data_IF_773374372591
#
_entry.id   IF_773374372591
#
_cell.length_a   1.000
_cell.length_b   1.000
_cell.length_c   1.000
_cell.angle_alpha   90.00
_cell.angle_beta   90.00
_cell.angle_gamma   90.00
#
_symmetry.space_group_name_H-M   'P 1'
#
loop_
_entity.id
_entity.type
_entity.pdbx_description
1 polymer ?
#
# COMPACT_ATOMS: atom_id res chain seq x y z
N UNK A 1 -25.13 18.07 -12.01
CA UNK A 1 -23.83 17.62 -12.74
C UNK A 1 -22.56 18.11 -10.45
N UNK A 2 -22.92 16.98 -10.44
CA UNK A 2 -22.02 17.42 -8.73
C UNK A 2 -20.97 16.92 -9.23
N UNK A 3 -20.22 17.85 -8.61
CA UNK A 3 -18.62 18.31 -8.53
C UNK A 3 -18.00 17.24 -7.70
N UNK A 4 -18.04 16.05 -7.47
CA UNK A 4 -17.28 15.26 -5.78
C UNK A 4 -16.58 14.09 -6.23
N UNK A 5 -16.75 13.16 -7.56
CA UNK A 5 -15.34 12.78 -7.77
C UNK A 5 -14.97 12.69 -9.49
N UNK A 6 -14.85 14.19 -10.39
CA UNK A 6 -14.24 13.96 -11.21
C UNK A 6 -12.81 13.15 -11.33
N UNK A 7 -12.99 12.32 -11.36
CA UNK A 7 -11.37 11.34 -11.73
C UNK A 7 -10.72 11.95 -12.76
N UNK A 8 -11.79 11.95 -13.77
CA UNK A 8 -11.22 11.99 -15.40
C UNK A 8 -10.96 13.84 -15.38
N UNK A 9 -10.03 14.49 -15.34
CA UNK A 9 -9.77 15.67 -14.90
C UNK A 9 -8.31 16.27 -15.13
N UNK A 10 -7.91 17.11 -16.04
CA UNK A 10 -6.66 17.22 -16.35
C UNK A 10 -6.33 18.23 -15.03
N UNK A 11 -5.22 17.52 -14.75
CA UNK A 11 -4.27 18.10 -13.18
C UNK A 11 -2.96 17.76 -13.36
N UNK A 12 -2.60 19.32 -12.94
CA UNK A 12 -0.85 19.09 -12.41
C UNK A 12 -0.80 18.43 -11.36
N UNK A 13 0.85 17.84 -11.20
CA UNK A 13 1.77 16.77 -10.33
C UNK A 13 0.92 17.24 -8.81
N UNK A 14 1.15 18.40 -8.54
CA UNK A 14 0.62 18.81 -6.82
C UNK A 14 -0.44 18.96 -7.13
N UNK A 15 -1.88 18.94 -7.86
CA UNK A 15 -2.88 19.05 -7.83
C UNK A 15 -3.76 17.74 -7.38
N UNK A 16 -2.82 16.62 -8.16
CA UNK A 16 -2.88 14.80 -7.98
C UNK A 16 -2.56 14.47 -6.34
N UNK A 17 -1.86 15.19 -6.05
CA UNK A 17 -1.50 14.96 -4.76
C UNK A 17 -2.51 15.69 -3.84
N UNK A 18 -2.60 17.02 -4.10
CA UNK A 18 -3.68 17.31 -3.10
C UNK A 18 -5.37 16.59 -3.29
N UNK A 19 -5.59 16.25 -4.66
CA UNK A 19 -6.84 15.85 -4.63
C UNK A 19 -6.86 14.14 -3.91
N UNK A 20 -5.63 13.80 -3.66
CA UNK A 20 -5.28 12.29 -2.91
C UNK A 20 -5.69 12.63 -1.62
N UNK A 21 -5.18 13.62 -1.00
CA UNK A 21 -5.53 14.14 0.64
C UNK A 21 -6.89 14.71 1.01
N UNK A 22 -7.55 15.41 0.05
CA UNK A 22 -8.93 16.19 -0.44
C UNK A 22 -10.07 14.46 0.43
N UNK A 23 -9.35 13.57 -1.18
CA UNK A 23 -10.30 12.52 -0.94
C UNK A 23 -10.14 11.94 0.58
N UNK A 24 -8.95 11.62 0.89
CA UNK A 24 -8.75 10.96 2.32
C UNK A 24 -9.69 11.51 3.47
N UNK A 25 -8.90 12.81 3.50
CA UNK A 25 -9.90 14.06 4.74
C UNK A 25 -11.33 13.78 4.52
N UNK A 26 -11.97 13.78 3.27
CA UNK A 26 -13.57 13.54 3.03
C UNK A 26 -14.39 12.30 3.54
N UNK A 27 -13.46 10.98 3.56
CA UNK A 27 -13.34 9.78 3.86
C UNK A 27 -12.87 9.25 4.75
N UNK A 28 -11.97 10.06 5.89
CA UNK A 28 -10.52 9.77 6.77
C UNK A 28 -11.24 8.32 7.30
N UNK A 29 -12.26 8.55 8.71
CA UNK A 29 -13.19 7.38 8.85
C UNK A 29 -13.06 5.96 8.69
N UNK A 30 -13.81 6.09 7.04
CA UNK A 30 -13.40 4.97 5.81
C UNK A 30 -12.29 4.25 5.61
N UNK A 31 -11.47 5.45 5.40
CA UNK A 31 -10.24 4.51 5.10
C UNK A 31 -9.48 4.18 6.09
N UNK A 32 -9.60 4.35 7.69
CA UNK A 32 -9.34 4.26 8.90
C UNK A 32 -9.71 2.69 8.76
N UNK A 33 -11.18 2.97 9.02
CA UNK A 33 -12.32 1.29 9.53
C UNK A 33 -11.67 0.31 8.69
N UNK A 34 -11.75 0.81 6.93
CA UNK A 34 -11.31 -0.43 6.21
C UNK A 34 -9.76 -0.92 6.18
N UNK A 35 -9.21 0.29 6.35
CA UNK A 35 -7.48 -0.29 6.62
C UNK A 35 -7.19 -0.99 7.85
N UNK A 36 -7.90 -0.75 8.99
CA UNK A 36 -7.86 -1.60 10.20
C UNK A 36 -8.24 -3.37 9.86
N UNK A 37 -9.02 -3.37 9.47
CA UNK A 37 -9.67 -4.09 8.57
C UNK A 37 -9.14 -5.25 7.82
N UNK A 38 -8.55 -5.12 6.88
CA UNK A 38 -8.01 -5.43 5.56
C UNK A 38 -6.09 -5.83 6.07
N UNK A 39 -5.73 -4.63 6.65
CA UNK A 39 -4.30 -4.34 7.17
C UNK A 39 -3.66 -4.98 8.25
N UNK A 40 -4.70 -5.00 9.25
CA UNK A 40 -4.35 -5.04 10.72
C UNK A 40 -3.72 -6.20 11.23
N UNK A 41 -4.59 -7.24 10.80
CA UNK A 41 -4.11 -9.00 10.72
C UNK A 41 -2.97 -9.37 10.07
N UNK A 42 -2.51 -8.49 8.86
CA UNK A 42 -1.32 -8.84 8.68
C UNK A 42 -0.41 -8.60 8.84
N UNK A 43 -0.71 -7.02 9.41
CA UNK A 43 0.49 -6.40 10.37
C UNK A 43 0.83 -6.61 11.12
N UNK A 44 0.12 -7.54 12.15
CA UNK A 44 0.12 -8.21 13.23
C UNK A 44 1.27 -9.97 12.65
N UNK A 45 0.85 -10.28 11.72
CA UNK A 45 1.42 -11.09 11.35
C UNK A 45 2.64 -11.13 11.02
N UNK A 46 3.13 -10.01 10.09
CA UNK A 46 4.55 -9.50 9.67
C UNK A 46 5.47 -9.25 10.84
N UNK A 47 4.76 -8.50 11.90
CA UNK A 47 5.47 -7.54 13.40
C UNK A 47 5.84 -9.06 14.06
N UNK A 48 5.46 -10.22 14.38
CA UNK A 48 5.66 -11.06 15.00
C UNK A 48 6.51 -11.80 13.88
N UNK A 49 6.83 -12.19 12.67
CA UNK A 49 7.51 -12.53 11.76
C UNK A 49 8.91 -12.32 11.81
N UNK A 50 8.75 -10.67 11.85
CA UNK A 50 10.32 -9.86 12.06
C UNK A 50 10.97 -9.89 13.37
N UNK A 51 10.09 -9.53 14.36
CA UNK A 51 10.37 -9.30 16.05
C UNK A 51 11.35 -10.92 16.14
N UNK A 52 10.78 -12.42 15.31
CA UNK A 52 11.10 -13.34 15.95
C UNK A 52 12.54 -13.80 15.04
N UNK A 53 12.68 -13.10 13.71
CA UNK A 53 13.42 -13.50 12.86
C UNK A 53 14.81 -12.78 13.65
N UNK A 54 14.73 -11.22 13.66
CA UNK A 54 15.86 -10.16 14.54
C UNK A 54 16.11 -10.36 15.57
N UNK A 55 15.51 -10.92 16.47
CA UNK A 55 15.76 -11.24 17.77
C UNK A 55 15.57 -12.48 18.11
N UNK A 56 16.44 -13.69 18.26
CA UNK A 56 16.63 -15.30 18.05
C UNK A 56 15.86 -15.11 19.51
N UNK A 57 15.69 -14.42 20.62
CA UNK A 57 15.16 -14.52 21.83
C UNK A 57 13.84 -13.65 22.38
N UNK A 58 13.18 -13.04 20.97
CA UNK A 58 12.05 -12.62 21.33
C UNK A 58 10.69 -13.86 21.43
N UNK A 59 10.80 -15.15 21.34
CA UNK A 59 10.40 -16.12 21.30
C UNK A 59 10.56 -17.30 22.68
N UNK A 60 12.26 -17.39 22.88
CA UNK A 60 13.12 -18.39 22.88
C UNK A 60 12.80 -18.38 24.30
N UNK A 61 12.31 -16.99 25.05
CA UNK A 61 12.47 -17.02 26.74
C UNK A 61 11.13 -17.67 26.73
N UNK A 62 11.42 -19.25 27.35
CA UNK A 62 10.73 -20.57 27.71
C UNK A 62 9.09 -20.14 28.00
N UNK A 63 7.94 -20.02 27.14
CA UNK A 63 6.79 -20.37 27.66
C UNK A 63 5.99 -20.44 26.40
N UNK A 64 6.47 -20.34 24.89
CA UNK A 64 5.63 -20.67 23.76
C UNK A 64 7.00 -21.00 22.74
N UNK A 65 7.01 -21.96 23.38
CA UNK A 65 7.68 -23.36 22.65
C UNK A 65 6.82 -23.89 22.13
N UNK A 66 6.02 -23.55 21.21
CA UNK A 66 5.13 -24.12 20.21
C UNK A 66 6.16 -24.52 19.34
N UNK A 67 6.72 -26.13 19.15
CA UNK A 67 7.96 -26.76 18.60
C UNK A 67 7.99 -26.39 16.92
N UNK A 68 7.92 -25.45 16.67
CA UNK A 68 8.14 -24.52 15.64
C UNK A 68 10.02 -23.81 15.34
N UNK A 69 9.99 -24.42 15.06
CA UNK A 69 11.99 -23.77 15.18
C UNK A 69 12.15 -22.95 14.34
N UNK A 70 12.00 -21.61 14.52
CA UNK A 70 11.59 -20.73 13.35
C UNK A 70 13.47 -19.92 13.40
N UNK A 71 14.35 -21.13 13.48
CA UNK A 71 16.06 -21.21 13.19
C UNK A 71 16.21 -21.93 12.19
N UNK A 72 16.36 -21.09 10.71
CA UNK A 72 17.48 -21.50 10.02
C UNK A 72 17.16 -20.19 8.81
N UNK A 73 18.15 -20.14 8.19
CA UNK A 73 18.49 -18.56 6.76
C UNK A 73 17.46 -18.77 5.57
N UNK A 74 15.73 -19.89 5.70
CA UNK A 74 15.40 -20.58 5.13
C UNK A 74 13.70 -19.93 4.81
N UNK A 75 14.10 -19.03 5.62
CA UNK A 75 12.21 -18.19 5.17
C UNK A 75 11.68 -17.05 4.87
N UNK A 76 12.49 -16.81 3.36
CA UNK A 76 12.17 -15.41 3.01
C UNK A 76 10.78 -15.86 2.36
N UNK A 77 10.19 -16.89 2.03
CA UNK A 77 9.01 -16.62 1.10
C UNK A 77 8.08 -16.82 2.31
N UNK A 78 7.73 -16.95 3.35
CA UNK A 78 6.97 -16.76 4.33
C UNK A 78 6.63 -15.15 4.55
N UNK A 79 8.08 -14.26 4.44
CA UNK A 79 7.81 -13.13 4.58
C UNK A 79 7.46 -12.28 2.97
N UNK A 80 7.52 -12.33 2.35
CA UNK A 80 7.14 -12.37 0.67
C UNK A 80 5.89 -12.56 0.54
N UNK A 81 5.51 -13.64 1.18
CA UNK A 81 4.09 -14.03 1.22
C UNK A 81 3.22 -12.64 2.45
N UNK A 82 3.62 -12.59 3.31
CA UNK A 82 3.17 -11.24 3.82
C UNK A 82 3.07 -10.05 3.19
N UNK A 83 4.30 -9.99 3.21
CA UNK A 83 4.19 -8.81 2.04
C UNK A 83 3.36 -8.58 0.75
N UNK A 84 3.20 -9.55 0.09
CA UNK A 84 1.97 -9.72 -1.12
C UNK A 84 0.93 -9.61 -0.68
N UNK A 85 0.57 -10.08 0.45
CA UNK A 85 -0.56 -10.01 1.02
C UNK A 85 -0.82 -8.55 1.39
N UNK A 86 0.25 -8.04 2.14
CA UNK A 86 0.21 -6.73 2.47
C UNK A 86 -0.22 -5.55 1.20
N UNK A 87 0.23 -5.99 -0.10
CA UNK A 87 0.21 -4.77 -1.02
C UNK A 87 -1.46 -5.32 -1.77
N UNK A 88 -1.67 -6.31 -1.36
CA UNK A 88 -3.12 -7.23 -2.35
C UNK A 88 -4.20 -6.30 -1.00
N UNK A 89 -3.84 -6.51 -0.19
CA UNK A 89 -4.80 -5.08 1.06
C UNK A 89 -4.76 -4.16 0.73
N UNK A 90 -3.78 -2.94 0.42
CA UNK A 90 -3.72 -1.74 0.32
C UNK A 90 -4.50 -1.64 -0.87
N UNK A 91 -4.28 -2.37 -2.01
CA UNK A 91 -5.09 -2.20 -3.58
C UNK A 91 -6.57 -2.43 -3.44
N UNK A 92 -6.48 -3.51 -2.53
CA UNK A 92 -7.82 -3.45 -2.10
C UNK A 92 -8.79 -2.56 -1.23
N UNK A 93 -8.08 -2.00 -0.63
CA UNK A 93 -8.59 -0.82 0.03
C UNK A 93 -8.75 0.35 -0.58
N UNK A 94 -7.66 0.58 -1.60
CA UNK A 94 -7.97 2.00 -1.92
C UNK A 94 -8.91 1.82 -3.11
N UNK A 95 -9.44 0.57 -3.73
CA UNK A 95 -10.30 0.96 -5.18
C UNK A 95 -11.61 0.16 -4.27
N UNK A 96 -11.95 -0.33 -3.21
CA UNK A 96 -13.13 -0.67 -1.98
C UNK A 96 -13.44 0.94 -1.63
N UNK A 97 -12.71 1.81 -1.35
CA UNK A 97 -12.94 3.46 -1.27
C UNK A 97 -13.35 3.66 -2.29
N UNK A 98 -12.38 4.10 -3.71
CA UNK A 98 -13.23 4.47 -4.76
C UNK A 98 -14.70 4.03 -5.10
N UNK A 99 -14.77 2.82 -5.38
CA UNK A 99 -16.12 2.26 -5.52
C UNK A 99 -17.30 2.58 -4.64
N UNK A 100 -16.39 2.73 -3.13
CA UNK A 100 -17.55 3.29 -2.14
C UNK A 100 -17.93 4.96 -2.49
N UNK A 101 -16.71 5.38 -2.88
CA UNK A 101 -17.19 6.92 -2.98
C UNK A 101 -17.69 7.33 -4.75
N UNK A 102 -17.76 6.44 -5.54
CA UNK A 102 -18.73 6.74 -6.87
C UNK A 102 -19.86 6.30 -6.59
N UNK A 103 -20.57 5.20 -5.75
CA UNK A 103 -21.71 4.94 -5.57
C UNK A 103 -22.47 6.03 -4.54
N UNK A 104 -21.71 7.00 -3.98
CA UNK A 104 -22.16 8.25 -2.68
C UNK A 104 -22.87 7.30 -1.94
N UNK A 105 -22.93 5.88 -1.43
CA UNK A 105 -23.43 5.45 -1.10
C UNK A 105 -22.54 4.53 0.34
N UNK A 106 -21.31 5.64 0.54
CA UNK A 106 -20.89 5.24 1.95
C UNK A 106 -21.34 4.79 3.68
N UNK A 107 -21.60 3.12 3.11
CA UNK A 107 -21.97 2.85 4.16
C UNK A 107 -21.47 2.76 5.70
N UNK A 108 -22.43 3.33 6.64
CA UNK A 108 -21.94 3.71 7.85
C UNK A 108 -21.33 1.93 8.74
N UNK A 109 -21.61 0.90 8.00
CA UNK A 109 -21.84 -0.36 8.25
C UNK A 109 -20.26 -1.29 7.64
N UNK A 110 -19.55 -2.00 7.93
CA UNK A 110 -18.24 -2.41 7.71
C UNK A 110 -19.17 -3.54 6.65
N UNK A 111 -20.05 -3.81 7.11
CA UNK A 111 -20.79 -4.81 6.95
C UNK A 111 -21.38 -4.72 5.25
N UNK A 112 -21.79 -3.44 4.87
CA UNK A 112 -21.90 -2.85 3.55
C UNK A 112 -20.82 -2.59 2.99
N UNK A 113 -19.61 -2.32 3.39
CA UNK A 113 -18.65 -2.08 2.78
C UNK A 113 -17.90 -3.16 2.23
N UNK A 114 -18.26 -4.63 2.52
CA UNK A 114 -17.62 -5.68 2.48
C UNK A 114 -18.11 -6.18 0.94
N UNK A 115 -19.24 -5.60 0.58
CA UNK A 115 -19.54 -5.56 -0.52
C UNK A 115 -18.66 -5.04 -1.92
N UNK A 116 -17.58 -3.69 -1.42
CA UNK A 116 -17.09 -3.25 -2.02
C UNK A 116 -15.57 -4.15 -2.65
N UNK A 117 -15.06 -4.37 -1.32
CA UNK A 117 -14.34 -5.24 -0.72
C UNK A 117 -14.09 -6.24 -1.75
N UNK A 118 -15.34 -6.88 -2.15
CA UNK A 118 -15.40 -8.36 -2.83
C UNK A 118 -15.52 -7.76 -4.25
N UNK A 119 -16.07 -7.41 -4.22
CA UNK A 119 -15.75 -6.55 -6.04
C UNK A 119 -14.46 -6.47 -6.24
N UNK A 120 -13.41 -5.55 -5.30
CA UNK A 120 -12.33 -4.99 -5.74
C UNK A 120 -11.29 -6.44 -6.04
N UNK A 121 -11.39 -7.40 -4.75
CA UNK A 121 -10.58 -8.30 -4.29
C UNK A 121 -10.07 -9.39 -5.79
N UNK A 122 -10.89 -9.38 -6.85
CA UNK A 122 -10.02 -10.32 -7.42
C UNK A 122 -9.09 -9.27 -8.56
N UNK A 123 -10.33 -8.33 -9.00
CA UNK A 123 -8.91 -7.66 -10.01
C UNK A 123 -8.03 -7.08 -9.35
N UNK A 124 -7.91 -6.83 -7.95
CA UNK A 124 -6.64 -6.32 -6.83
C UNK A 124 -5.74 -7.10 -6.73
N UNK A 125 -5.93 -8.84 -6.16
CA UNK A 125 -5.16 -10.08 -6.47
C UNK A 125 -4.17 -9.86 -7.67
N UNK A 126 -4.94 -9.65 -9.05
CA UNK A 126 -4.20 -9.79 -10.12
C UNK A 126 -3.17 -8.76 -9.93
N UNK A 127 -3.46 -7.32 -9.81
CA UNK A 127 -2.34 -6.31 -9.69
C UNK A 127 -1.59 -6.48 -8.70
N UNK A 128 -2.03 -6.66 -7.69
CA UNK A 128 -0.68 -6.96 -6.74
C UNK A 128 -0.13 -8.01 -7.25
N UNK A 129 0.02 -9.22 -7.41
CA UNK A 129 0.76 -10.41 -8.46
C UNK A 129 1.93 -9.57 -9.11
N UNK A 130 1.25 -9.13 -10.00
CA UNK A 130 2.27 -8.45 -10.89
C UNK A 130 3.08 -7.02 -10.34
N UNK A 131 2.77 -6.65 -9.37
CA UNK A 131 3.29 -5.10 -8.74
C UNK A 131 4.34 -5.92 -7.80
N UNK A 132 4.06 -6.78 -7.34
CA UNK A 132 4.72 -7.57 -6.29
C UNK A 132 5.82 -8.71 -7.03
N UNK A 133 6.05 -8.74 -7.98
CA UNK A 133 7.51 -9.76 -9.06
C UNK A 133 7.55 -8.34 -9.42
N UNK A 134 7.49 -7.34 -10.15
CA UNK A 134 8.54 -6.68 -10.42
C UNK A 134 9.54 -6.30 -9.35
N UNK A 135 8.52 -5.90 -7.66
CA UNK A 135 8.84 -5.13 -6.75
C UNK A 135 10.19 -5.88 -6.33
N UNK A 136 9.66 -7.42 -6.41
CA UNK A 136 10.31 -8.62 -5.76
C UNK A 136 11.80 -8.78 -7.20
N UNK A 137 11.20 -8.54 -7.84
CA UNK A 137 12.51 -8.99 -9.01
C UNK A 137 13.33 -7.38 -8.62
N UNK A 138 13.16 -6.07 -8.84
CA UNK A 138 14.15 -4.98 -8.59
C UNK A 138 14.30 -5.15 -7.36
N UNK A 139 14.08 -5.40 -6.05
CA UNK A 139 14.93 -5.70 -4.93
C UNK A 139 15.76 -7.20 -4.58
N UNK A 140 15.67 -8.21 -5.32
CA UNK A 140 16.85 -8.81 -5.23
C UNK A 140 17.60 -8.96 -6.55
N UNK A 141 17.88 -8.23 -7.61
CA UNK A 141 18.79 -7.89 -8.61
C UNK A 141 20.10 -7.49 -8.03
N UNK A 142 21.23 -7.97 -7.23
CA UNK A 142 22.55 -7.65 -7.55
C UNK A 142 23.32 -6.52 -8.44
N UNK A 143 22.66 -7.02 -9.65
CA UNK A 143 23.24 -6.15 -10.59
C UNK A 143 22.65 -4.62 -10.91
N UNK A 144 23.83 -3.68 -11.17
CA UNK A 144 23.24 -2.23 -11.62
C UNK A 144 22.34 -1.87 -12.81
N UNK A 145 22.78 -2.86 -13.63
CA UNK A 145 21.91 -2.43 -14.59
C UNK A 145 20.72 -3.14 -15.19
N UNK A 146 20.44 -4.58 -14.72
CA UNK A 146 19.17 -4.63 -14.15
C UNK A 146 18.20 -4.11 -13.52
N UNK A 147 18.78 -3.65 -12.52
CA UNK A 147 18.16 -2.82 -11.08
C UNK A 147 17.60 -1.15 -12.05
N UNK A 148 18.57 -0.53 -13.08
CA UNK A 148 17.87 0.92 -13.62
C UNK A 148 16.56 0.65 -14.46
N UNK A 149 16.54 -0.35 -14.92
CA UNK A 149 15.72 -0.75 -15.91
C UNK A 149 14.49 -1.16 -15.87
N UNK A 150 14.66 -1.98 -14.28
CA UNK A 150 13.31 -2.18 -13.49
C UNK A 150 12.49 -0.68 -12.96
N UNK A 151 13.72 -0.60 -12.52
CA UNK A 151 13.30 1.59 -11.61
C UNK A 151 12.55 2.22 -13.04
N UNK A 152 13.14 1.90 -13.99
CA UNK A 152 12.68 2.79 -15.41
C UNK A 152 11.24 2.25 -15.68
N UNK A 153 11.05 0.89 -15.54
CA UNK A 153 9.52 -0.19 -15.59
C UNK A 153 9.01 0.27 -14.46
N UNK A 154 8.96 0.15 -13.46
CA UNK A 154 7.75 -0.02 -12.14
C UNK A 154 7.51 1.06 -12.14
N UNK A 155 7.79 2.68 -12.45
CA UNK A 155 7.22 3.65 -12.55
C UNK A 155 5.99 3.34 -13.34
N UNK A 156 6.19 3.85 -14.47
CA UNK A 156 5.06 3.11 -15.44
C UNK A 156 3.21 1.94 -14.98
N UNK A 157 4.33 1.11 -14.99
CA UNK A 157 3.38 -0.48 -14.37
C UNK A 157 2.42 0.49 -13.14
N UNK A 158 2.62 1.22 -12.39
CA UNK A 158 1.77 1.95 -10.99
C UNK A 158 0.57 2.39 -12.31
N UNK A 159 0.45 2.55 -13.26
CA UNK A 159 -0.43 3.25 -13.78
C UNK A 159 -1.44 1.77 -14.37
N UNK A 160 -1.00 0.41 -14.56
CA UNK A 160 -1.84 -0.36 -14.66
C UNK A 160 -2.76 -1.18 -13.82
N UNK A 161 -2.40 -0.91 -12.44
CA UNK A 161 -3.92 -1.40 -11.60
C UNK A 161 -5.36 -0.41 -11.67
N UNK A 162 -4.47 0.91 -12.02
CA UNK A 162 -5.70 2.36 -11.98
C UNK A 162 -6.49 1.71 -13.51
N UNK A 163 -5.86 1.79 -14.01
CA UNK A 163 -6.68 1.31 -15.45
C UNK A 163 -7.57 -0.38 -15.98
N UNK A 164 -6.71 -1.44 -14.60
CA UNK A 164 -7.69 -2.21 -15.06
C UNK A 164 -8.72 -2.55 -14.27
N UNK A 165 -8.58 -1.79 -13.10
CA UNK A 165 -9.67 -1.16 -11.99
C UNK A 165 -10.78 -0.25 -12.53
N UNK A 166 -10.29 0.92 -13.15
CA UNK A 166 -11.49 1.75 -13.41
C UNK A 166 -12.15 1.39 -14.79
N UNK A 167 -11.40 1.08 -15.58
CA UNK A 167 -11.89 0.49 -17.38
C UNK A 167 -12.21 -0.98 -17.55
N UNK A 168 -13.38 -1.35 -18.14
CA UNK A 168 -13.63 -2.57 -18.23
C UNK A 168 -12.86 -3.38 -19.44
N UNK A 169 -11.57 -3.23 -19.52
CA UNK A 169 -11.17 -3.83 -21.09
C UNK A 169 -10.53 -5.19 -20.74
N UNK A 170 -9.56 -5.91 -21.56
CA UNK A 170 -8.70 -6.89 -21.38
C UNK A 170 -7.56 -6.87 -20.18
N UNK A 171 -7.06 -7.84 -19.54
CA UNK A 171 -5.75 -7.51 -18.82
C UNK A 171 -4.65 -7.08 -19.85
N UNK A 172 -4.53 -7.54 -20.96
CA UNK A 172 -3.67 -7.67 -22.30
C UNK A 172 -3.52 -5.77 -22.63
N UNK A 173 -4.65 -5.02 -22.49
CA UNK A 173 -5.36 -4.13 -23.04
C UNK A 173 -4.89 -3.06 -21.65
N UNK A 174 -5.26 -3.53 -20.24
CA UNK A 174 -4.90 -2.32 -19.13
C UNK A 174 -3.41 -2.81 -19.11
N UNK A 175 -2.23 -3.83 -19.47
CA UNK A 175 -1.04 -3.58 -19.44
C UNK A 175 -0.75 -2.71 -20.86
N UNK A 176 -1.25 -2.60 -21.75
CA UNK A 176 0.22 -1.87 -22.72
C UNK A 176 -0.92 -0.83 -22.50
N UNK A 177 -2.03 0.37 -21.98
CA UNK A 177 -2.13 1.12 -21.76
C UNK A 177 -1.60 2.03 -20.69
N UNK A 178 -1.72 1.09 -19.56
CA UNK A 178 -1.28 1.45 -18.37
C UNK A 178 0.37 1.89 -18.55
N UNK A 179 1.22 1.44 -19.47
CA UNK A 179 2.32 1.54 -19.75
C UNK A 179 2.15 2.78 -20.78
N UNK A 180 1.68 2.88 -22.05
CA UNK A 180 1.42 3.93 -22.29
C UNK A 180 1.46 4.90 -22.05
N UNK A 181 0.19 5.14 -21.06
CA UNK A 181 0.19 6.74 -20.44
C UNK A 181 1.20 6.77 -19.29
N UNK A 182 2.28 6.16 -18.77
CA UNK A 182 2.90 5.40 -17.61
C UNK A 182 4.45 6.73 -18.39
N UNK A 183 4.75 5.52 -19.68
CA UNK A 183 5.66 6.07 -20.18
C UNK A 183 5.32 7.99 -20.80
N UNK A 184 4.56 7.93 -21.16
CA UNK A 184 3.93 9.45 -21.59
C UNK A 184 4.05 10.79 -20.35
N UNK A 185 4.22 9.92 -19.48
CA UNK A 185 4.21 10.86 -18.28
C UNK A 185 4.87 10.73 -17.16
N UNK A 186 6.41 9.54 -17.50
CA UNK A 186 6.86 9.32 -16.63
C UNK A 186 7.39 10.13 -15.34
N UNK A 187 8.36 11.19 -15.82
CA UNK A 187 8.74 12.31 -14.62
C UNK A 187 7.51 12.83 -13.95
N UNK A 188 6.60 12.81 -14.34
CA UNK A 188 4.97 13.69 -13.62
C UNK A 188 4.61 12.51 -12.61
N UNK A 189 4.64 11.00 -12.94
CA UNK A 189 4.16 9.80 -12.29
C UNK A 189 5.64 9.63 -11.18
N UNK A 190 6.54 9.70 -11.91
CA UNK A 190 7.72 9.54 -10.39
C UNK A 190 7.34 10.74 -9.40
N UNK A 191 7.69 12.03 -9.82
CA UNK A 191 7.51 13.28 -8.92
C UNK A 191 6.47 12.94 -8.09
N UNK A 192 5.22 12.51 -8.38
CA UNK A 192 3.48 12.49 -8.04
C UNK A 192 3.87 12.09 -6.74
N UNK A 193 4.93 10.41 -6.95
CA UNK A 193 4.55 9.25 -6.23
C UNK A 193 5.89 9.86 -4.70
N UNK A 194 6.64 10.17 -5.25
CA UNK A 194 8.30 10.83 -4.71
C UNK A 194 7.42 11.85 -3.27
N UNK A 195 7.05 12.99 -3.74
CA UNK A 195 6.37 13.52 -3.22
C UNK A 195 5.52 13.16 -1.93
N UNK A 196 4.55 12.09 -2.13
CA UNK A 196 3.65 11.19 -1.31
C UNK A 196 4.63 10.38 -0.68
N UNK A 197 5.78 9.54 -1.03
CA UNK A 197 6.41 9.21 -0.39
C UNK A 197 6.93 10.01 0.89
N UNK A 198 7.73 10.88 0.11
CA UNK A 198 8.49 12.45 1.33
C UNK A 198 7.89 12.40 2.63
N UNK A 199 6.39 12.65 1.96
CA UNK A 199 5.30 13.29 3.06
C UNK A 199 5.27 11.95 4.52
N UNK A 200 5.24 10.60 3.25
CA UNK A 200 4.95 9.14 4.37
C UNK A 200 6.18 9.15 5.51
N UNK A 201 7.38 9.48 4.96
CA UNK A 201 8.63 9.11 5.67
C UNK A 201 8.62 10.04 7.27
N UNK A 202 8.18 11.15 6.68
CA UNK A 202 7.88 11.86 7.84
C UNK A 202 6.86 11.15 8.78
N UNK A 203 6.31 11.17 8.19
CA UNK A 203 4.86 10.55 9.53
C UNK A 203 5.40 9.03 10.01
N UNK A 204 5.99 8.39 9.08
CA UNK A 204 6.44 7.04 10.02
C UNK A 204 7.56 7.29 10.63
N UNK A 205 8.34 8.33 10.45
CA UNK A 205 9.63 8.68 11.32
C UNK A 205 9.24 8.72 12.91
N UNK A 206 8.28 9.61 12.60
CA UNK A 206 7.43 9.62 14.16
C UNK A 206 7.30 8.51 15.04
N UNK A 207 6.63 7.43 14.37
CA UNK A 207 6.57 6.37 15.00
C UNK A 207 7.73 5.50 15.36
N UNK A 208 8.47 5.20 14.14
CA UNK A 208 9.79 4.61 14.33
C UNK A 208 10.74 5.29 15.26
N UNK A 209 10.53 6.51 16.00
CA UNK A 209 12.29 7.09 16.99
C UNK A 209 11.18 6.13 18.12
N UNK A 210 10.21 6.27 19.03
CA UNK A 210 10.13 5.33 19.84
C UNK A 210 10.20 4.24 20.22
N UNK A 211 10.40 3.26 18.60
CA UNK A 211 10.50 1.80 18.76
C UNK A 211 12.36 2.06 17.97
N UNK A 212 12.66 2.04 17.60
CA UNK A 212 14.35 2.72 17.80
C UNK A 212 14.95 2.83 19.23
N UNK A 213 14.66 3.48 20.28
CA UNK A 213 14.66 3.66 21.13
C UNK A 213 14.84 2.74 22.47
N UNK A 214 13.30 1.86 22.59
CA UNK A 214 12.86 1.05 23.23
C UNK A 214 13.49 -0.48 22.18
N UNK A 215 13.93 -0.45 20.91
CA UNK A 215 14.78 -1.63 20.60
C UNK A 215 16.22 -1.58 20.99
N UNK A 216 16.63 -0.66 20.96
CA UNK A 216 18.39 -0.22 21.63
C UNK A 216 18.23 -1.00 23.14
N UNK A 217 17.55 -0.26 23.79
CA UNK A 217 17.33 -0.77 25.42
C UNK A 217 17.57 -2.60 25.10
N UNK A 218 16.75 -3.13 24.47
CA UNK A 218 16.36 -4.27 24.30
C UNK A 218 17.24 -5.06 24.12
N UNK A 219 18.22 -4.69 23.18
CA UNK A 219 19.24 -5.38 22.25
C UNK A 219 20.50 -5.30 22.53
N UNK A 220 20.61 -3.86 23.14
CA UNK A 220 22.16 -3.29 23.70
C UNK A 220 22.25 -3.38 25.04
N UNK A 221 21.36 -2.58 25.65
CA UNK A 221 21.51 -2.17 27.44
C UNK A 221 20.83 -3.48 28.18
N UNK A 222 20.12 -4.12 28.07
CA UNK A 222 19.46 -5.37 28.70
C UNK A 222 20.51 -6.66 29.08
N UNK A 223 21.10 -6.82 27.75
CA UNK A 223 22.08 -8.18 27.78
C UNK A 223 23.20 -7.46 28.57
N UNK A 224 23.53 -7.04 28.67
CA UNK A 224 24.98 -5.81 29.39
C UNK A 224 24.43 -5.31 30.84
N UNK A 225 23.43 -5.26 31.47
CA UNK A 225 22.89 -5.28 32.65
C UNK A 225 22.57 -6.43 33.55
N UNK A 226 22.11 -7.62 32.63
CA UNK A 226 21.55 -8.38 32.68
C UNK A 226 20.03 -8.69 34.17
N UNK A 227 19.23 -7.70 33.37
CA UNK A 227 18.09 -7.52 33.81
C UNK A 227 17.32 -8.31 33.32
N UNK A 228 16.36 -9.03 34.28
CA UNK A 228 15.41 -10.03 33.68
C UNK A 228 14.28 -10.18 34.07
N UNK A 229 13.01 -10.42 33.84
CA UNK A 229 11.44 -10.22 34.44
C UNK A 229 10.84 -9.48 34.15
N UNK A 230 9.50 -8.93 34.57
CA UNK A 230 8.40 -8.35 34.40
C UNK A 230 9.23 -6.98 33.65
N UNK A 231 9.79 -5.86 33.49
CA UNK A 231 10.45 -4.81 32.47
C UNK A 231 10.35 -5.18 31.22
N UNK A 232 11.66 -6.28 30.88
CA UNK A 232 11.93 -6.66 29.81
C UNK A 232 10.18 -7.26 28.98
N UNK A 233 9.51 -7.77 30.21
CA UNK A 233 8.60 -8.85 29.37
C UNK A 233 7.52 -7.12 28.13
N UNK A 234 7.41 -6.43 29.42
CA UNK A 234 6.96 -5.38 29.26
C UNK A 234 7.44 -4.46 27.73
N UNK A 235 8.71 -4.04 28.01
CA UNK A 235 9.48 -4.04 26.98
C UNK A 235 9.20 -3.94 25.59
N UNK A 236 8.98 -5.76 25.83
CA UNK A 236 9.11 -6.44 24.35
C UNK A 236 7.86 -6.72 24.09
N UNK A 237 6.51 -6.03 24.54
CA UNK A 237 5.06 -6.12 24.53
C UNK A 237 5.24 -5.14 23.98
N UNK A 238 5.68 -3.57 24.17
CA UNK A 238 5.54 -2.02 23.92
C UNK A 238 6.06 -1.94 22.49
N UNK A 239 7.57 -2.94 22.23
CA UNK A 239 8.26 -2.84 20.89
C UNK A 239 7.39 -3.34 20.09
N UNK A 240 6.30 -4.97 19.89
CA UNK A 240 5.77 -5.54 19.25
C UNK A 240 4.79 -4.83 19.05
N UNK A 241 3.93 -4.06 19.78
CA UNK A 241 2.82 -2.84 19.22
C UNK A 241 3.35 -1.18 18.96
N UNK A 242 4.64 -1.35 18.73
CA UNK A 242 4.70 -0.04 17.74
C UNK A 242 5.72 -0.77 16.22
N UNK A 243 5.81 -2.18 16.65
CA UNK A 243 6.06 -2.54 15.62
C UNK A 243 4.91 -2.85 14.39
N UNK A 244 3.77 -3.31 15.23
CA UNK A 244 2.27 -3.21 14.36
C UNK A 244 2.49 -2.28 14.20
N UNK A 245 1.95 -1.19 14.83
CA UNK A 245 1.72 0.47 14.31
C UNK A 245 2.68 0.96 12.71
N UNK A 246 3.89 0.60 13.48
CA UNK A 246 4.54 1.15 12.26
C UNK A 246 4.24 0.40 10.81
N UNK A 247 3.90 -0.89 10.97
CA UNK A 247 3.68 -1.37 9.73
C UNK A 247 1.77 -1.23 9.24
N UNK A 248 1.58 -0.77 9.98
CA UNK A 248 0.13 -0.09 9.87
C UNK A 248 0.04 0.87 9.01
N UNK A 249 1.03 1.94 9.75
CA UNK A 249 1.53 3.31 9.13
C UNK A 249 1.99 3.55 7.87
N UNK A 250 3.16 2.30 7.71
CA UNK A 250 3.67 2.33 6.40
C UNK A 250 2.57 1.52 5.08
N UNK A 251 1.79 0.50 5.68
CA UNK A 251 1.01 0.26 4.34
C UNK A 251 -0.31 1.40 4.38
N UNK A 252 -0.35 2.39 5.51
CA UNK A 252 -1.97 3.49 5.01
C UNK A 252 -1.39 4.61 3.84
N UNK A 253 0.68 4.86 4.16
CA UNK A 253 1.06 5.48 3.65
C UNK A 253 0.60 5.42 2.06
N UNK A 254 1.16 3.86 2.05
CA UNK A 254 1.26 3.02 0.54
C UNK A 254 -0.21 3.10 -0.03
N UNK A 255 -0.79 3.46 0.80
CA UNK A 255 -2.62 3.56 0.07
C UNK A 255 -2.70 4.70 -0.37
N UNK A 256 -1.95 6.11 0.09
CA UNK A 256 -2.19 7.62 -0.24
C UNK A 256 -1.04 7.38 -1.55
N UNK A 257 0.20 6.94 -1.58
CA UNK A 257 0.86 6.69 -3.21
C UNK A 257 -0.02 6.14 -4.21
N UNK A 258 -1.06 5.11 -3.92
CA UNK A 258 -1.55 4.20 -4.91
C UNK A 258 -2.85 4.92 -5.06
N UNK A 259 -3.54 5.86 -4.08
CA UNK A 259 -4.68 6.53 -4.81
C UNK A 259 -4.16 7.97 -5.77
N UNK A 260 -3.03 8.14 -5.55
CA UNK A 260 -2.29 9.63 -6.35
C UNK A 260 -1.92 8.98 -7.31
N UNK A 261 -1.71 7.27 -7.53
CA UNK A 261 -1.45 7.11 -9.20
C UNK A 261 -3.07 6.94 -10.14
N UNK A 262 -3.65 6.61 -8.78
CA UNK A 262 -5.36 6.57 -9.34
C UNK A 262 -5.82 7.99 -10.00
N UNK A 263 -5.41 8.94 -9.24
CA UNK A 263 -5.57 10.61 -9.78
C UNK A 263 -4.69 10.75 -11.01
N UNK A 264 -3.64 10.57 -10.79
CA UNK A 264 -2.76 10.77 -11.93
C UNK A 264 -3.04 10.06 -12.93
N UNK A 265 -3.73 8.69 -12.76
CA UNK A 265 -4.07 8.31 -14.17
C UNK A 265 -5.09 8.58 -14.84
N UNK A 266 -6.20 9.20 -14.04
CA UNK A 266 -7.45 10.34 -14.52
C UNK A 266 -7.34 11.63 -15.15
N UNK A 267 -5.90 11.86 -14.38
CA UNK A 267 -5.36 13.57 -15.22
C UNK A 267 -4.25 13.03 -16.67
N UNK A 268 -4.29 11.89 -16.77
CA UNK A 268 -2.60 11.95 -18.25
C UNK A 268 -3.95 11.33 -18.69
N UNK A 269 -4.92 10.19 -18.30
CA UNK A 269 -6.25 10.10 -19.21
C UNK A 269 -7.32 11.01 -20.16
N UNK A 270 -7.38 12.20 -19.55
CA UNK A 270 -7.78 13.02 -19.62
C UNK A 270 -7.21 13.79 -20.65
N UNK A 271 -5.63 14.43 -20.56
CA UNK A 271 -4.94 15.06 -21.21
C UNK A 271 -4.70 14.56 -22.37
N UNK A 272 -4.45 12.74 -22.91
CA UNK A 272 -3.93 12.35 -23.63
C UNK A 272 -5.14 11.88 -24.50
N UNK A 273 -5.93 11.35 -23.95
CA UNK A 273 -7.32 10.41 -24.64
C UNK A 273 -8.81 11.16 -24.36
N UNK A 274 -8.60 12.58 -24.45
CA UNK A 274 -9.97 13.42 -23.84
C UNK A 274 -11.07 12.45 -23.16
N UNK A 275 -10.68 11.95 -22.08
CA UNK A 275 -11.54 10.59 -21.70
C UNK A 275 -13.08 10.94 -21.80
N UNK A 276 -13.18 12.33 -20.65
CA UNK A 276 -14.20 12.86 -20.50
C UNK A 276 -15.46 13.74 -21.74
N UNK A 277 -14.96 13.64 -23.36
CA UNK A 277 -15.09 13.84 -24.03
C UNK A 277 -16.10 13.14 -24.47
N UNK A 278 -15.43 11.65 -24.37
CA UNK A 278 -16.11 10.43 -24.87
C UNK A 278 -17.12 10.01 -24.10
N UNK A 279 -16.96 9.62 -22.92
CA UNK A 279 -18.21 9.64 -22.01
C UNK A 279 -19.17 10.11 -21.70
N UNK A 280 -19.34 11.68 -22.80
CA UNK A 280 -19.93 12.66 -23.11
C UNK A 280 -20.73 12.05 -24.41
N UNK A 281 -20.14 11.88 -24.94
CA UNK A 281 -20.82 11.76 -26.29
C UNK A 281 -21.53 10.11 -26.26
N UNK A 282 -20.37 9.16 -25.99
CA UNK A 282 -21.60 7.68 -25.21
C UNK A 282 -23.08 7.96 -24.60
N UNK A 283 -22.90 8.79 -23.33
CA UNK A 283 -23.99 9.15 -23.01
C UNK A 283 -25.01 10.07 -24.23
N UNK A 284 -24.46 10.97 -24.70
CA UNK A 284 -25.22 11.65 -25.65
C UNK A 284 -26.10 10.42 -26.73
N UNK A 285 -25.73 9.98 -27.01
CA UNK A 285 -26.08 8.57 -27.97
C UNK A 285 -27.23 7.57 -27.62
N UNK A 286 -27.39 7.95 -26.01
CA UNK A 286 -28.31 6.74 -25.52
C UNK A 286 -29.35 7.47 -24.81
N UNK A 287 -29.45 9.10 -25.45
CA UNK A 287 -30.33 9.97 -25.39
C UNK A 287 -31.35 9.86 -26.90
#
# INVERSE_FOLDING_TARGET
MDDRLSLYKERSMSMCVEATFDFIRTHIMTWLRLGAVLLLPVCVLLSLHVLTVENDEFLNDTRWDVGFTWGDADMPLVFWLFEAMALWGVLMLVYALLFAAADQALPSSIRGLMRYVRRAAVRSLVSAIMLFVLLWAFLNFTMWFPEVLLAVLLVPMLLVPPVWMMEDCSRSTAVSKGLRLGFSSWFSLFFTVLMVMLIGVIIILVINVPWMILQTILTEIVPVSGESGGGVIFIKWVIFMFTVLAYFCFLMVLSLVLLSCVFHYGSVSERVEDTSLESDIEHFEQL
#
